data_IF_421717432436
#
_entry.id   IF_421717432436
#
_cell.length_a   1.000
_cell.length_b   1.000
_cell.length_c   1.000
_cell.angle_alpha   90.00
_cell.angle_beta   90.00
_cell.angle_gamma   90.00
#
_symmetry.space_group_name_H-M   'P 1'
#
loop_
_entity.id
_entity.type
_entity.pdbx_description
1 polymer ?
#
# COMPACT_ATOMS: atom_id res chain seq x y z
N UNK A 1 1.88 -8.82 -2.71
CA UNK A 1 2.69 -9.90 -3.89
C UNK A 1 2.08 -9.45 -5.16
N UNK A 2 2.61 -8.12 -6.34
CA UNK A 2 1.82 -7.85 -7.20
C UNK A 2 1.14 -8.83 -8.43
N UNK A 3 0.42 -9.45 -8.78
CA UNK A 3 0.20 -10.35 -10.24
C UNK A 3 -0.17 -9.52 -11.28
N UNK A 4 0.92 -9.53 -11.94
CA UNK A 4 0.70 -8.86 -13.23
C UNK A 4 0.52 -10.42 -13.83
N UNK A 5 -0.54 -10.67 -14.71
CA UNK A 5 -1.27 -11.53 -15.54
C UNK A 5 0.32 -12.06 -16.38
N UNK A 6 0.47 -13.19 -16.51
CA UNK A 6 1.12 -13.53 -17.60
C UNK A 6 2.56 -13.23 -17.13
N UNK A 7 3.61 -12.97 -16.10
CA UNK A 7 4.91 -13.39 -16.17
C UNK A 7 5.47 -14.29 -15.12
N UNK A 8 6.18 -14.88 -15.61
CA UNK A 8 7.38 -15.79 -14.32
C UNK A 8 7.49 -15.52 -13.37
N UNK A 9 7.67 -15.95 -11.90
CA UNK A 9 8.37 -15.21 -10.93
C UNK A 9 9.88 -14.96 -11.16
N UNK A 10 10.57 -15.33 -12.19
CA UNK A 10 11.90 -15.51 -12.60
C UNK A 10 12.10 -14.23 -13.55
N UNK A 11 11.05 -14.14 -14.44
CA UNK A 11 11.25 -12.66 -14.96
C UNK A 11 10.59 -11.58 -14.76
N UNK A 12 9.32 -11.79 -13.46
CA UNK A 12 9.34 -10.27 -12.04
C UNK A 12 10.33 -10.06 -11.58
N UNK A 13 11.67 -11.31 -11.10
CA UNK A 13 12.48 -10.48 -9.81
C UNK A 13 13.91 -10.18 -10.62
N UNK A 14 13.63 -10.56 -12.34
CA UNK A 14 15.10 -9.90 -12.75
C UNK A 14 14.91 -8.48 -13.39
N UNK A 15 13.00 -7.86 -13.50
CA UNK A 15 12.69 -6.76 -13.79
C UNK A 15 13.50 -5.77 -12.47
N UNK A 16 14.73 -4.67 -12.78
CA UNK A 16 14.13 -3.57 -11.98
C UNK A 16 14.05 -2.77 -12.34
N UNK A 17 12.95 -2.32 -11.69
CA UNK A 17 11.74 -0.74 -12.01
C UNK A 17 12.98 0.74 -11.56
N UNK A 18 12.87 0.99 -12.52
CA UNK A 18 14.02 2.23 -12.35
C UNK A 18 13.12 3.24 -11.24
N UNK A 19 13.05 3.17 -10.47
CA UNK A 19 12.40 3.89 -9.16
C UNK A 19 11.78 3.13 -8.61
N UNK A 20 12.57 2.21 -8.12
CA UNK A 20 11.38 1.32 -6.81
C UNK A 20 12.30 0.82 -6.34
N UNK A 21 12.68 0.65 -4.55
CA UNK A 21 13.77 0.14 -4.06
C UNK A 21 14.44 -1.48 -4.62
N UNK A 22 15.51 -1.88 -4.74
CA UNK A 22 16.10 -2.53 -4.76
C UNK A 22 15.42 -4.28 -4.33
N UNK A 23 15.38 -5.37 -4.69
CA UNK A 23 15.10 -6.40 -4.31
C UNK A 23 14.68 -6.84 -3.36
N UNK A 24 15.88 -6.17 -1.94
CA UNK A 24 16.34 -5.91 -0.89
C UNK A 24 15.46 -4.49 -0.30
N UNK A 25 14.14 -4.38 0.67
CA UNK A 25 14.17 -3.30 1.61
C UNK A 25 14.33 -3.20 2.73
N UNK A 26 15.44 -2.70 3.48
CA UNK A 26 15.48 -2.46 4.47
C UNK A 26 14.86 -1.58 5.34
N UNK A 27 14.20 -1.70 6.39
CA UNK A 27 13.14 -0.63 7.43
C UNK A 27 14.00 -0.91 8.27
N UNK A 28 13.64 -0.04 9.48
CA UNK A 28 13.64 0.52 10.94
C UNK A 28 12.67 0.87 11.11
N UNK A 29 12.44 0.16 12.44
CA UNK A 29 11.25 0.39 13.43
C UNK A 29 10.94 1.93 13.48
N UNK A 30 9.89 3.05 13.36
CA UNK A 30 9.86 4.32 13.71
C UNK A 30 10.16 4.78 12.42
N UNK A 31 10.57 4.24 11.47
CA UNK A 31 10.03 5.52 9.80
C UNK A 31 8.89 5.09 9.39
N UNK A 32 8.93 6.35 8.33
CA UNK A 32 7.51 6.24 7.80
C UNK A 32 7.80 5.83 6.67
N UNK A 33 6.75 5.11 6.21
CA UNK A 33 6.69 3.78 4.90
C UNK A 33 5.56 4.35 4.51
N UNK A 34 5.30 4.27 2.43
CA UNK A 34 4.14 4.55 1.93
C UNK A 34 3.34 3.37 1.30
N UNK A 35 2.10 3.24 1.48
CA UNK A 35 1.84 2.06 0.56
C UNK A 35 1.71 2.33 -1.19
N UNK A 36 2.74 1.42 -1.67
CA UNK A 36 2.84 1.59 -3.29
C UNK A 36 1.86 0.89 -3.97
N UNK A 37 0.94 -0.53 -3.14
CA UNK A 37 -0.10 -1.22 -3.98
C UNK A 37 -1.57 -1.03 -2.84
N UNK A 38 -2.46 -1.02 -3.47
CA UNK A 38 -3.59 -1.20 -2.79
C UNK A 38 -3.72 -2.58 -2.10
N UNK A 39 -3.84 -2.74 -0.79
CA UNK A 39 -4.05 -3.64 -0.15
C UNK A 39 -5.70 -4.24 0.37
N UNK A 40 -6.40 -2.70 0.68
CA UNK A 40 -7.90 -2.45 0.39
C UNK A 40 -8.23 -1.14 -0.51
N UNK A 41 -8.52 -1.77 -1.39
CA UNK A 41 -8.84 0.28 -2.21
C UNK A 41 -10.23 0.80 -1.93
N UNK A 42 -10.89 0.25 -0.48
CA UNK A 42 -11.84 1.33 0.22
C UNK A 42 -10.59 1.92 1.28
N UNK A 43 -9.79 1.80 2.24
CA UNK A 43 -9.38 2.33 3.41
C UNK A 43 -7.79 2.46 3.26
N UNK A 44 -6.81 1.75 2.16
CA UNK A 44 -6.08 1.52 2.33
C UNK A 44 -5.07 1.40 0.88
N UNK A 45 -4.80 2.54 0.09
CA UNK A 45 -4.40 2.94 -1.22
C UNK A 45 -3.45 3.34 -1.10
N UNK A 46 -2.94 3.23 -2.20
CA UNK A 46 -1.70 3.79 -3.19
C UNK A 46 -1.38 5.30 -2.44
N UNK A 47 -0.17 5.35 -1.87
CA UNK A 47 0.15 6.54 -1.11
C UNK A 47 0.15 6.69 0.09
N UNK A 48 -0.82 5.85 0.74
CA UNK A 48 -1.42 5.57 2.19
C UNK A 48 0.13 5.67 2.90
N UNK A 49 0.35 6.87 4.14
CA UNK A 49 1.83 7.06 5.08
C UNK A 49 1.44 5.87 6.23
N UNK A 50 2.19 5.31 6.46
CA UNK A 50 2.32 4.50 7.93
C UNK A 50 3.20 4.43 8.56
N UNK A 51 3.91 4.07 10.22
CA UNK A 51 4.80 4.03 10.91
C UNK A 51 5.36 2.56 11.10
N UNK A 52 6.57 2.10 11.33
CA UNK A 52 6.69 0.71 11.29
C UNK A 52 6.58 0.82 12.81
N UNK A 53 6.00 0.24 13.56
CA UNK A 53 6.03 -0.56 14.77
C UNK A 53 6.83 -1.65 15.10
N UNK A 54 6.59 -2.33 14.30
CA UNK A 54 8.04 -3.61 15.06
C UNK A 54 7.69 -4.67 13.52
N UNK A 55 8.71 -5.51 13.49
CA UNK A 55 8.88 -6.50 12.39
C UNK A 55 8.62 -7.57 13.39
N UNK A 56 7.54 -8.73 12.53
CA UNK A 56 7.23 -10.20 13.28
C UNK A 56 7.88 -11.23 12.46
N UNK A 57 8.41 -10.96 11.25
CA UNK A 57 9.33 -12.16 10.43
C UNK A 57 9.59 -11.35 9.40
N UNK A 58 10.54 -11.85 8.47
CA UNK A 58 11.29 -11.41 7.05
C UNK A 58 10.34 -11.29 5.99
N UNK A 59 9.22 -11.13 6.43
CA UNK A 59 8.29 -10.12 5.16
C UNK A 59 7.02 -9.85 5.40
N UNK A 60 6.97 -9.67 6.90
CA UNK A 60 5.92 -9.16 8.04
C UNK A 60 5.96 -8.09 9.35
N UNK A 61 4.76 -7.28 8.57
CA UNK A 61 5.80 -6.06 9.66
C UNK A 61 4.51 -5.78 10.19
N UNK A 62 4.61 -5.20 11.30
CA UNK A 62 2.92 -4.32 11.67
C UNK A 62 3.54 -2.42 11.59
N UNK A 63 2.83 -2.07 10.96
CA UNK A 63 2.86 -0.47 10.98
C UNK A 63 1.21 0.20 11.37
N UNK A 64 1.02 1.29 11.78
CA UNK A 64 0.30 2.02 12.52
C UNK A 64 -0.22 3.74 11.64
N UNK A 65 -1.42 3.91 10.74
CA UNK A 65 -1.19 4.81 10.64
C UNK A 65 -2.82 5.44 10.46
N UNK A 66 -2.77 6.69 9.88
CA UNK A 66 -4.43 7.21 9.72
C UNK A 66 -4.95 6.52 8.33
N UNK A 67 -6.17 5.65 8.97
CA UNK A 67 -7.27 5.25 7.69
C UNK A 67 -7.59 6.59 6.69
N UNK A 68 -7.90 6.44 5.85
CA UNK A 68 -7.77 7.53 5.45
C UNK A 68 -9.05 6.34 4.09
N UNK A 69 -10.38 6.93 3.84
CA UNK A 69 -10.79 6.64 3.13
C UNK A 69 -11.01 7.00 1.62
N UNK A 70 -10.72 5.61 1.01
CA UNK A 70 -10.18 6.03 -0.35
C UNK A 70 -10.85 6.05 -1.07
N UNK A 71 -11.52 7.88 -1.57
CA UNK A 71 -12.75 8.00 -3.00
C UNK A 71 -12.30 7.26 -3.94
N UNK A 72 -11.59 6.32 -3.81
CA UNK A 72 -11.36 5.87 -5.46
C UNK A 72 -12.59 5.06 -6.12
N UNK A 73 -13.28 6.13 -6.95
CA UNK A 73 -14.28 6.20 -8.32
C UNK A 73 -15.88 5.29 -7.32
N UNK A 74 -16.49 6.39 -6.94
CA UNK A 74 -17.88 6.08 -6.89
C UNK A 74 -18.39 7.34 -7.33
N UNK A 75 -19.31 7.47 -8.33
CA UNK A 75 -20.09 8.16 -8.51
C UNK A 75 -21.12 8.99 -6.99
N UNK A 76 -20.84 9.78 -6.46
CA UNK A 76 -21.69 9.96 -5.10
C UNK A 76 -22.83 10.70 -5.45
N UNK A 77 -23.91 10.35 -5.62
CA UNK A 77 -25.37 11.04 -5.55
C UNK A 77 -25.45 12.30 -4.44
N UNK A 78 -25.42 13.05 -5.56
CA UNK A 78 -25.51 14.45 -4.70
C UNK A 78 -26.76 14.78 -3.11
N UNK A 79 -27.44 13.50 -3.44
CA UNK A 79 -28.11 13.11 -1.84
C UNK A 79 -27.58 12.57 -0.67
N UNK A 80 -26.67 11.83 -0.74
CA UNK A 80 -25.60 11.80 0.52
C UNK A 80 -24.74 12.39 1.65
N UNK A 81 -24.75 13.79 1.33
CA UNK A 81 -24.02 15.01 1.54
C UNK A 81 -25.11 15.38 2.87
N UNK A 82 -25.98 14.80 3.53
CA UNK A 82 -26.46 15.60 4.39
C UNK A 82 -26.74 14.73 5.70
N UNK A 83 -26.04 13.52 5.33
CA UNK A 83 -25.88 12.72 6.64
C UNK A 83 -24.70 12.30 7.67
N UNK A 84 -23.91 13.37 7.38
CA UNK A 84 -22.55 13.57 8.07
C UNK A 84 -22.83 14.76 8.93
N UNK A 85 -23.99 15.27 9.79
CA UNK A 85 -23.94 16.03 10.81
C UNK A 85 -23.81 15.61 11.79
#
# INVERSE_FOLDING_TARGET
MIRLRNATPEFLNSQTTAGLPLHELHLKVGVPIMLLKNLDASIMCNGTRMIIKISICSRVLQAAGSWQRCTYNSHVPHSLRYDLQ
#
